data_IF_172943249143
#
_entry.id   IF_172943249143
#
_cell.length_a   1.000
_cell.length_b   1.000
_cell.length_c   1.000
_cell.angle_alpha   90.00
_cell.angle_beta   90.00
_cell.angle_gamma   90.00
#
_symmetry.space_group_name_H-M   'P 1'
#
loop_
_entity.id
_entity.type
_entity.pdbx_description
1 polymer ?
#
# COMPACT_ATOMS: atom_id res chain seq x y z
N UNK A 1 7.61 -17.67 6.75
CA UNK A 1 7.38 -17.02 5.72
C UNK A 1 8.55 -16.67 5.58
N UNK A 2 9.18 -16.41 4.41
CA UNK A 2 10.28 -15.85 3.59
C UNK A 2 10.25 -14.10 4.02
N UNK A 3 11.61 -13.74 5.14
CA UNK A 3 11.82 -12.40 5.19
C UNK A 3 12.34 -11.80 3.91
N UNK A 4 11.20 -11.29 3.47
CA UNK A 4 11.57 -10.18 2.10
C UNK A 4 12.38 -8.91 2.51
N UNK A 5 13.35 -8.65 2.47
CA UNK A 5 14.28 -7.15 2.06
C UNK A 5 14.41 -6.60 1.03
N UNK A 6 14.31 -5.52 1.05
CA UNK A 6 14.57 -4.76 -0.01
C UNK A 6 14.04 -3.61 -0.91
N UNK A 7 13.91 -2.86 -2.12
CA UNK A 7 13.18 -2.47 -2.84
C UNK A 7 12.11 -2.95 -3.58
N UNK A 8 11.10 -2.75 -3.48
CA UNK A 8 9.64 -2.90 -4.75
C UNK A 8 9.39 -2.21 -5.82
N UNK A 9 8.62 -2.04 -6.32
CA UNK A 9 8.12 -1.04 -7.34
C UNK A 9 6.62 -1.69 -8.00
N UNK A 10 5.53 -0.58 -7.72
CA UNK A 10 4.46 -0.64 -7.86
C UNK A 10 4.60 -1.01 -10.06
N UNK A 11 3.92 -2.15 -10.25
CA UNK A 11 3.99 -2.70 -11.66
C UNK A 11 3.20 -1.98 -12.53
N UNK A 12 3.62 -0.82 -13.19
CA UNK A 12 2.29 -0.73 -14.13
C UNK A 12 2.76 -0.89 -15.82
N UNK A 13 1.66 -1.14 -16.25
CA UNK A 13 1.37 -1.59 -17.85
C UNK A 13 2.53 -1.03 -18.57
N UNK A 14 2.77 0.29 -18.53
CA UNK A 14 4.02 1.37 -19.01
C UNK A 14 5.21 0.84 -19.14
N UNK A 15 5.19 0.55 -17.86
CA UNK A 15 6.68 0.01 -17.35
C UNK A 15 7.32 -1.25 -17.74
N UNK A 16 6.22 -2.58 -18.30
CA UNK A 16 6.67 -3.87 -18.58
C UNK A 16 7.50 -3.86 -19.52
N UNK A 17 7.69 -3.34 -20.82
CA UNK A 17 8.85 -3.31 -21.34
C UNK A 17 9.93 -2.72 -20.99
N UNK A 18 10.17 -1.80 -20.16
CA UNK A 18 10.98 -1.47 -19.38
C UNK A 18 12.02 -2.47 -18.77
N UNK A 19 10.69 -2.84 -17.83
CA UNK A 19 11.31 -3.67 -16.53
C UNK A 19 11.79 -5.32 -17.12
N UNK A 20 11.27 -5.27 -18.70
CA UNK A 20 11.90 -7.23 -18.91
C UNK A 20 13.08 -6.82 -19.55
N UNK A 21 13.42 -5.73 -20.38
CA UNK A 21 14.87 -5.65 -20.77
C UNK A 21 15.83 -5.00 -20.06
N UNK A 22 15.27 -4.54 -18.55
CA UNK A 22 15.95 -3.85 -17.52
C UNK A 22 17.15 -5.33 -17.15
N UNK A 23 18.62 -5.27 -17.05
CA UNK A 23 19.20 -5.69 -16.57
C UNK A 23 19.18 -6.02 -15.14
N UNK A 24 18.87 -5.13 -14.29
CA UNK A 24 18.72 -5.23 -12.60
C UNK A 24 17.00 -4.81 -12.79
N UNK A 25 16.38 -5.64 -11.72
CA UNK A 25 15.07 -5.42 -11.37
C UNK A 25 14.96 -5.13 -10.11
N UNK A 26 13.81 -4.31 -9.31
CA UNK A 26 13.76 -4.28 -7.76
C UNK A 26 13.54 -5.75 -7.41
N UNK A 27 14.16 -6.35 -5.92
CA UNK A 27 13.69 -7.26 -4.92
C UNK A 27 12.22 -7.91 -5.20
N UNK A 28 10.99 -7.17 -5.78
CA UNK A 28 9.55 -7.74 -5.81
C UNK A 28 9.25 -6.76 -6.60
N UNK A 29 7.95 -6.98 -7.06
CA UNK A 29 6.65 -5.95 -7.42
C UNK A 29 5.47 -6.09 -7.13
N UNK A 30 4.82 -5.38 -7.10
CA UNK A 30 3.17 -5.11 -6.61
C UNK A 30 2.35 -5.41 -8.08
N UNK A 31 1.61 -5.50 -7.95
CA UNK A 31 0.07 -5.24 -8.91
C UNK A 31 -1.38 -5.14 -8.06
N UNK A 32 -2.03 -4.59 -8.80
CA UNK A 32 -3.77 -4.57 -8.23
C UNK A 32 -4.07 -5.59 -8.70
N UNK A 33 -4.11 -7.18 -8.42
CA UNK A 33 -4.99 -8.36 -9.01
C UNK A 33 -6.05 -7.98 -9.86
N UNK A 34 -6.89 -6.89 -9.33
CA UNK A 34 -8.15 -6.89 -10.22
C UNK A 34 -7.72 -6.46 -11.97
N UNK A 35 -6.54 -5.73 -11.95
CA UNK A 35 -5.81 -5.37 -13.56
C UNK A 35 -5.35 -6.60 -14.18
N UNK A 36 -5.43 -7.80 -13.61
CA UNK A 36 -4.76 -9.18 -14.22
C UNK A 36 -5.91 -10.49 -14.27
N UNK A 37 -7.09 -10.31 -13.00
CA UNK A 37 -7.80 -11.21 -13.44
C UNK A 37 -8.44 -12.29 -14.72
N UNK A 38 -8.33 -12.92 -15.10
CA UNK A 38 -8.92 -13.14 -16.38
C UNK A 38 -8.38 -12.81 -17.50
N UNK A 39 -6.97 -12.40 -17.48
CA UNK A 39 -6.28 -11.84 -18.88
C UNK A 39 -5.69 -13.30 -19.25
N UNK A 40 -6.02 -13.18 -20.79
CA UNK A 40 -4.98 -14.30 -21.78
C UNK A 40 -4.43 -13.67 -22.56
N UNK A 41 -3.70 -14.37 -23.18
CA UNK A 41 -2.87 -13.88 -24.57
C UNK A 41 -1.45 -13.56 -24.31
N UNK A 42 -1.28 -12.15 -25.27
CA UNK A 42 -0.06 -11.54 -24.43
C UNK A 42 -0.06 -11.12 -23.45
N UNK A 43 -0.82 -9.94 -22.77
CA UNK A 43 -0.64 -9.49 -21.23
C UNK A 43 -0.40 -10.32 -20.19
N UNK A 44 -0.93 -11.96 -20.48
CA UNK A 44 -0.79 -12.65 -19.31
C UNK A 44 0.87 -13.70 -19.38
N UNK A 45 0.83 -13.68 -20.90
CA UNK A 45 2.61 -14.00 -21.02
C UNK A 45 3.57 -12.92 -20.78
N UNK A 46 3.31 -11.64 -20.93
CA UNK A 46 3.90 -10.05 -19.92
C UNK A 46 4.07 -10.31 -18.65
N UNK A 47 2.86 -10.51 -18.22
CA UNK A 47 2.90 -10.86 -16.46
C UNK A 47 3.62 -12.12 -15.91
N UNK A 48 3.37 -13.06 -16.33
CA UNK A 48 4.04 -14.10 -16.37
C UNK A 48 5.63 -14.17 -16.11
N UNK A 49 5.85 -13.35 -17.10
CA UNK A 49 7.98 -12.98 -17.46
C UNK A 49 8.04 -11.86 -16.75
N UNK A 50 7.35 -11.06 -16.29
CA UNK A 50 7.77 -10.35 -15.33
C UNK A 50 7.60 -11.23 -13.72
N UNK A 51 6.69 -11.84 -12.97
CA UNK A 51 6.47 -12.48 -12.29
C UNK A 51 7.73 -13.53 -11.58
N UNK A 52 8.90 -13.87 -13.15
CA UNK A 52 9.96 -14.81 -12.87
C UNK A 52 11.16 -14.34 -12.72
N UNK A 53 10.75 -12.92 -12.24
CA UNK A 53 12.29 -12.22 -12.13
C UNK A 53 12.20 -11.38 -10.73
N UNK A 54 11.34 -11.26 -10.43
CA UNK A 54 11.13 -10.85 -8.70
C UNK A 54 9.95 -11.48 -8.00
N UNK A 55 10.05 -11.27 -6.30
CA UNK A 55 8.82 -11.81 -5.91
C UNK A 55 7.76 -10.81 -5.97
N UNK A 56 6.65 -11.62 -5.80
CA UNK A 56 5.23 -10.71 -6.41
C UNK A 56 4.39 -10.40 -4.94
N UNK A 57 4.25 -9.14 -4.77
CA UNK A 57 3.12 -9.03 -3.81
C UNK A 57 1.76 -7.91 -4.43
N UNK A 58 0.35 -8.58 -4.22
CA UNK A 58 -0.87 -8.17 -4.35
C UNK A 58 -1.41 -6.86 -3.50
N UNK A 59 -1.56 -6.22 -3.99
CA UNK A 59 -1.92 -4.93 -3.09
C UNK A 59 -3.79 -4.84 -4.07
N UNK A 60 -5.00 -4.86 -3.16
CA UNK A 60 -6.10 -4.89 -4.25
C UNK A 60 -6.64 -3.47 -3.78
N UNK A 61 -7.78 -3.10 -4.74
CA UNK A 61 -8.19 -2.41 -4.39
C UNK A 61 -9.88 -2.00 -4.36
N UNK A 62 -10.39 -3.49 -4.67
CA UNK A 62 -11.93 -3.36 -4.30
C UNK A 62 -12.78 -4.28 -3.66
N UNK A 63 -11.92 -4.65 -2.39
CA UNK A 63 -12.63 -4.80 -0.85
C UNK A 63 -13.46 -4.24 -0.42
N UNK A 64 -13.34 -2.66 -0.66
CA UNK A 64 -14.22 -1.55 0.41
C UNK A 64 -14.36 -2.32 1.66
N UNK A 65 -13.13 -2.90 2.36
CA UNK A 65 -13.23 -3.12 3.87
C UNK A 65 -14.04 -2.22 4.47
N UNK A 66 -14.12 -1.19 4.90
CA UNK A 66 -15.37 -0.53 5.29
C UNK A 66 -16.21 -0.12 4.93
N UNK A 67 -16.71 -0.41 3.57
CA UNK A 67 -17.88 -0.35 2.92
C UNK A 67 -18.95 -0.74 3.64
N UNK A 68 -20.03 0.12 3.40
CA UNK A 68 -21.41 -0.51 3.93
C UNK A 68 -22.08 -1.59 3.24
N UNK A 69 -21.70 -2.41 2.11
CA UNK A 69 -22.43 -3.41 1.57
C UNK A 69 -21.70 -4.70 1.79
N UNK A 70 -22.86 -6.07 1.79
CA UNK A 70 -21.46 -7.27 1.77
C UNK A 70 -20.47 -7.60 1.09
N UNK A 71 -19.47 -8.36 1.91
CA UNK A 71 -18.41 -8.58 0.85
C UNK A 71 -18.46 -9.52 -0.06
N UNK A 72 -17.48 -8.98 -0.96
CA UNK A 72 -18.26 -10.10 -2.57
C UNK A 72 -17.29 -11.19 -2.24
N UNK A 73 -17.74 -12.37 -2.01
CA UNK A 73 -17.19 -13.54 -1.77
C UNK A 73 -16.71 -14.54 -2.81
N UNK A 74 -17.23 -14.01 -3.81
CA UNK A 74 -16.65 -14.51 -5.85
C UNK A 74 -15.73 -14.10 -5.69
N UNK A 75 -15.65 -12.31 -5.19
CA UNK A 75 -14.33 -11.63 -5.96
C UNK A 75 -13.32 -12.37 -4.68
N UNK A 76 -13.71 -12.56 -3.75
CA UNK A 76 -12.42 -12.73 -2.38
C UNK A 76 -11.86 -14.47 -3.02
N UNK A 77 -12.72 -15.21 -3.51
CA UNK A 77 -12.59 -16.76 -4.02
C UNK A 77 -11.47 -16.25 -5.24
N UNK A 78 -11.70 -15.49 -6.07
CA UNK A 78 -11.28 -15.28 -7.46
C UNK A 78 -9.20 -14.34 -6.53
N UNK A 79 -9.56 -13.55 -5.97
CA UNK A 79 -8.00 -12.97 -5.67
C UNK A 79 -7.39 -14.11 -4.51
N UNK A 80 -8.10 -15.31 -3.84
CA UNK A 80 -7.13 -16.76 -3.71
C UNK A 80 -6.55 -17.24 -4.74
N UNK A 81 -7.58 -17.34 -5.42
CA UNK A 81 -7.36 -18.38 -6.87
C UNK A 81 -5.76 -17.60 -7.45
N UNK A 82 -5.81 -16.39 -7.95
CA UNK A 82 -4.67 -15.10 -8.17
C UNK A 82 -3.53 -15.45 -7.14
N UNK A 83 -3.81 -15.32 -5.85
CA UNK A 83 -2.64 -15.55 -5.16
C UNK A 83 -2.05 -16.58 -5.40
N UNK A 84 -2.76 -17.80 -5.38
CA UNK A 84 -1.95 -19.57 -5.01
C UNK A 84 -1.27 -19.55 -6.90
N UNK A 85 -2.01 -19.22 -7.53
CA UNK A 85 -1.49 -18.83 -9.30
C UNK A 85 -0.31 -18.54 -9.72
N UNK A 86 -0.33 -17.41 -8.78
CA UNK A 86 1.35 -16.36 -9.34
C UNK A 86 2.10 -16.40 -8.02
N UNK A 87 2.00 -17.26 -7.17
CA UNK A 87 2.56 -17.68 -5.82
C UNK A 87 3.07 -16.53 -4.87
N UNK A 88 1.92 -15.62 -4.61
CA UNK A 88 2.13 -14.19 -4.44
C UNK A 88 2.64 -14.39 -2.81
N UNK A 89 3.28 -13.41 -2.55
CA UNK A 89 4.19 -13.47 -1.10
C UNK A 89 3.04 -13.06 0.20
N UNK A 90 2.13 -11.89 -0.37
CA UNK A 90 1.33 -11.19 1.00
C UNK A 90 -0.04 -10.48 -0.25
N UNK A 91 -0.91 -10.31 0.92
CA UNK A 91 -2.18 -9.54 0.02
C UNK A 91 -2.16 -8.55 1.19
N UNK A 92 -2.04 -7.18 0.20
CA UNK A 92 -2.98 -5.96 1.36
C UNK A 92 -4.26 -5.65 0.50
N UNK A 93 -4.67 -4.48 1.10
CA UNK A 93 -5.89 -3.89 1.09
C UNK A 93 -6.06 -2.65 1.47
N UNK A 94 -6.76 -1.19 1.01
CA UNK A 94 -6.59 -0.03 1.32
C UNK A 94 -7.54 -0.07 3.22
N UNK A 95 -7.40 0.68 3.78
CA UNK A 95 -8.31 0.82 5.35
C UNK A 95 -9.44 1.58 4.70
N UNK A 96 -10.06 1.79 3.89
CA UNK A 96 -10.94 2.53 3.40
C UNK A 96 -12.64 1.63 2.56
N UNK A 97 -13.48 2.39 1.80
CA UNK A 97 -14.43 1.85 1.43
C UNK A 97 -14.42 2.79 -0.37
N UNK A 98 -14.86 2.05 -1.29
CA UNK A 98 -14.95 2.19 -2.53
C UNK A 98 -16.61 2.06 -3.21
N UNK A 99 -17.43 1.87 -2.15
CA UNK A 99 -18.58 0.96 -2.69
C UNK A 99 -19.73 1.52 -2.01
N UNK A 100 -20.28 2.13 -2.42
CA UNK A 100 -22.01 2.51 -1.99
C UNK A 100 -22.88 2.78 -2.94
N UNK A 101 -23.74 1.61 -3.24
CA UNK A 101 -24.84 1.61 -4.79
C UNK A 101 -24.15 1.48 -5.77
N UNK A 102 -23.04 1.75 -5.80
CA UNK A 102 -21.84 2.07 -7.19
C UNK A 102 -20.50 1.99 -7.23
N UNK A 103 -19.90 2.31 -7.73
CA UNK A 103 -17.97 1.81 -8.11
C UNK A 103 -18.12 3.50 -7.40
N UNK A 104 -17.43 3.93 -6.66
CA UNK A 104 -16.43 5.52 -6.70
C UNK A 104 -14.83 4.75 -6.34
N UNK A 105 -14.51 5.69 -7.91
CA UNK A 105 -13.07 5.86 -8.38
C UNK A 105 -12.64 6.10 -7.26
N UNK A 106 -12.45 6.29 -6.05
CA UNK A 106 -11.46 6.68 -5.16
C UNK A 106 -11.84 6.33 -3.70
N UNK A 107 -11.08 6.49 -2.88
CA UNK A 107 -10.87 6.02 -1.47
C UNK A 107 -11.81 6.94 -0.54
N UNK A 108 -12.77 6.39 -0.05
CA UNK A 108 -13.33 7.39 1.05
C UNK A 108 -13.11 6.93 2.39
N UNK A 109 -12.54 7.59 3.12
CA UNK A 109 -12.42 7.73 4.99
C UNK A 109 -13.10 6.72 5.73
N UNK A 110 -13.20 6.00 6.08
CA UNK A 110 -13.73 5.55 7.41
C UNK A 110 -14.10 6.22 8.75
N UNK A 111 -15.42 6.56 9.46
CA UNK A 111 -15.24 7.02 10.21
C UNK A 111 -14.33 6.55 11.62
N UNK A 112 -13.95 7.04 12.13
CA UNK A 112 -13.02 7.16 13.31
C UNK A 112 -13.36 6.76 14.99
N UNK A 113 -14.70 5.61 14.45
CA UNK A 113 -15.27 5.31 16.19
C UNK A 113 -14.96 3.87 16.27
N UNK A 114 -15.53 3.63 17.93
CA UNK A 114 -14.78 2.36 18.12
C UNK A 114 -15.95 1.49 17.25
N UNK A 115 -17.38 1.08 17.57
CA UNK A 115 -17.85 0.73 16.23
C UNK A 115 -17.40 0.25 14.87
N UNK A 116 -16.88 1.54 14.15
CA UNK A 116 -16.30 1.53 13.30
C UNK A 116 -14.80 0.33 13.24
N UNK A 117 -14.01 0.37 14.23
CA UNK A 117 -13.22 -0.29 14.94
C UNK A 117 -13.57 -2.00 14.71
N UNK A 118 -14.73 -1.97 15.30
CA UNK A 118 -15.17 -3.45 15.75
C UNK A 118 -16.10 -4.22 14.28
N UNK A 119 -16.79 -3.23 13.70
CA UNK A 119 -17.51 -3.03 12.40
C UNK A 119 -16.11 -3.92 10.98
N UNK A 120 -15.38 -3.10 10.94
CA UNK A 120 -13.60 -2.86 10.22
C UNK A 120 -13.07 -4.83 10.32
N UNK A 121 -12.83 -4.70 11.81
CA UNK A 121 -11.73 -5.73 12.04
C UNK A 121 -12.80 -7.15 11.62
N UNK A 122 -14.52 -6.81 11.88
CA UNK A 122 -15.08 -8.24 11.66
C UNK A 122 -14.77 -9.09 10.44
N UNK A 123 -15.04 -7.48 9.41
CA UNK A 123 -14.80 -8.07 8.14
C UNK A 123 -13.15 -8.61 7.40
N UNK A 124 -12.07 -7.55 8.16
CA UNK A 124 -10.54 -8.32 8.02
C UNK A 124 -10.59 -9.95 8.15
N UNK A 125 -11.28 -10.37 9.77
CA UNK A 125 -11.24 -11.52 10.04
C UNK A 125 -11.65 -12.60 8.60
N UNK A 126 -12.95 -11.94 8.39
CA UNK A 126 -14.14 -12.87 7.45
C UNK A 126 -13.15 -12.79 6.25
N UNK A 127 -12.36 -11.78 5.61
CA UNK A 127 -11.22 -11.94 4.76
C UNK A 127 -10.10 -13.20 4.78
N UNK A 128 -9.61 -12.59 6.16
CA UNK A 128 -8.04 -13.71 6.30
C UNK A 128 -8.76 -15.20 6.54
N UNK A 129 -9.80 -15.40 6.95
CA UNK A 129 -10.71 -16.64 7.16
C UNK A 129 -10.82 -17.38 5.97
N UNK A 130 -11.06 -16.83 4.65
CA UNK A 130 -11.21 -17.14 3.44
C UNK A 130 -10.40 -17.24 2.51
N UNK A 131 -9.55 -15.88 2.88
CA UNK A 131 -7.96 -16.32 2.03
C UNK A 131 -7.02 -17.33 2.53
N UNK A 132 -6.96 -17.93 3.77
CA UNK A 132 -6.37 -18.74 4.59
C UNK A 132 -4.96 -17.83 5.12
N UNK A 133 -4.53 -16.61 5.08
CA UNK A 133 -3.62 -15.68 5.25
C UNK A 133 -3.97 -14.57 5.81
N UNK A 134 -2.67 -13.57 6.82
CA UNK A 134 -3.33 -12.38 7.37
C UNK A 134 -3.24 -11.43 5.89
N UNK A 135 -4.47 -10.39 6.51
CA UNK A 135 -4.11 -9.23 5.60
C UNK A 135 -3.37 -8.28 5.83
N UNK A 136 -2.87 -7.91 5.20
CA UNK A 136 -1.93 -6.66 5.35
C UNK A 136 -2.84 -5.20 4.85
N UNK A 137 -2.82 -4.04 5.67
CA UNK A 137 -4.00 -3.52 5.62
C UNK A 137 -3.04 -1.61 5.61
N UNK A 138 -3.36 -0.96 4.52
CA UNK A 138 -3.00 0.27 4.36
C UNK A 138 -3.34 1.51 4.99
N UNK A 139 -3.11 2.52 5.54
CA UNK A 139 -3.36 3.69 5.84
C UNK A 139 -3.57 4.73 4.57
N UNK A 140 -5.00 5.09 4.36
CA UNK A 140 -4.77 5.89 3.09
C UNK A 140 -5.05 7.55 3.48
N UNK A 141 -4.47 8.02 2.13
CA UNK A 141 -4.75 9.74 2.23
C UNK A 141 -6.09 10.23 1.90
N UNK A 142 -6.77 10.71 3.26
CA UNK A 142 -8.03 11.87 3.11
C UNK A 142 -8.00 13.00 2.85
N UNK A 143 -8.61 13.45 2.38
CA UNK A 143 -9.53 14.90 1.83
C UNK A 143 -10.61 15.25 2.62
N UNK A 144 -11.02 14.56 3.71
CA UNK A 144 -11.99 15.05 4.17
C UNK A 144 -12.24 14.13 5.67
N UNK A 145 -12.30 14.55 7.17
CA UNK A 145 -12.73 13.91 8.23
C UNK A 145 -14.39 13.49 8.14
N UNK A 146 -14.72 12.19 8.28
CA UNK A 146 -15.77 11.72 8.74
C UNK A 146 -15.92 11.96 10.58
N UNK A 147 -16.47 11.62 11.36
CA UNK A 147 -16.62 11.23 12.44
C UNK A 147 -15.75 11.02 13.36
N UNK A 148 -15.06 11.46 14.22
CA UNK A 148 -13.98 11.05 14.87
C UNK A 148 -13.95 11.17 16.28
N UNK A 149 -14.17 10.53 17.04
CA UNK A 149 -13.78 9.63 18.42
C UNK A 149 -12.52 9.30 18.64
N UNK A 150 -11.59 9.23 17.70
CA UNK A 150 -10.29 9.38 18.17
C UNK A 150 -9.28 9.27 17.37
N UNK A 151 -8.00 9.73 17.36
CA UNK A 151 -7.23 10.05 15.92
C UNK A 151 -7.12 8.85 15.21
N UNK A 152 -6.39 9.01 14.08
CA UNK A 152 -6.18 8.25 13.13
C UNK A 152 -5.24 6.95 13.63
N UNK A 153 -4.04 7.59 14.08
CA UNK A 153 -3.16 6.18 14.47
C UNK A 153 -3.81 5.37 15.79
N UNK A 154 -4.80 5.82 16.46
CA UNK A 154 -5.48 5.30 17.83
C UNK A 154 -6.58 4.61 16.80
N UNK A 155 -6.78 4.59 15.68
CA UNK A 155 -7.99 3.99 14.96
C UNK A 155 -7.37 2.85 14.02
N UNK A 156 -6.15 3.61 13.64
CA UNK A 156 -5.30 2.49 12.82
C UNK A 156 -4.99 1.32 13.69
N UNK A 157 -4.28 1.18 14.83
CA UNK A 157 -4.19 0.55 15.88
C UNK A 157 -4.77 -0.52 16.15
N UNK A 158 -6.30 0.70 16.69
CA UNK A 158 -7.35 -0.59 17.60
C UNK A 158 -7.56 -1.55 16.35
N UNK A 159 -7.64 -1.11 14.85
CA UNK A 159 -8.00 -2.29 13.97
C UNK A 159 -6.98 -2.97 13.74
N UNK A 160 -6.00 -3.00 14.13
CA UNK A 160 -4.70 -3.79 13.63
C UNK A 160 -4.83 -5.08 14.89
N UNK A 161 -4.91 -4.31 15.76
CA UNK A 161 -5.32 -5.02 16.88
C UNK A 161 -6.42 -6.18 17.19
N UNK A 162 -7.62 -5.11 16.79
CA UNK A 162 -9.07 -6.15 17.23
C UNK A 162 -8.97 -7.66 16.02
N UNK A 163 -8.27 -7.15 14.50
CA UNK A 163 -8.14 -8.20 13.61
C UNK A 163 -6.89 -8.80 13.31
N UNK A 164 -6.14 -8.47 13.96
CA UNK A 164 -5.04 -9.50 14.28
C UNK A 164 -4.21 -9.48 12.49
N UNK A 165 -4.34 -8.39 12.48
CA UNK A 165 -3.80 -8.12 10.84
C UNK A 165 -2.48 -7.06 10.67
N UNK A 166 -1.80 -7.16 9.32
CA UNK A 166 -0.48 -6.02 9.03
C UNK A 166 -0.55 -4.86 9.02
N UNK A 167 0.04 -4.65 8.97
CA UNK A 167 0.55 -2.96 8.33
C UNK A 167 1.11 -2.93 7.03
N UNK A 168 0.42 -2.36 5.99
CA UNK A 168 1.14 -1.70 4.91
C UNK A 168 1.16 -0.37 5.68
N UNK A 169 2.25 0.08 6.16
CA UNK A 169 2.41 1.58 5.89
C UNK A 169 2.97 2.65 5.15
N UNK A 170 1.99 3.34 4.34
CA UNK A 170 2.05 4.02 3.33
C UNK A 170 2.78 5.99 4.03
N UNK A 171 4.12 6.15 3.55
CA UNK A 171 4.86 7.04 4.33
C UNK A 171 4.19 8.49 3.33
N UNK A 172 3.83 8.68 2.35
CA UNK A 172 3.21 9.45 1.72
C UNK A 172 1.88 9.92 1.63
N UNK A 173 1.61 8.90 2.15
CA UNK A 173 -0.19 9.08 2.99
C UNK A 173 -0.12 9.57 4.21
N UNK A 174 0.81 8.94 5.16
CA UNK A 174 0.76 9.62 6.47
C UNK A 174 1.44 11.42 5.97
N UNK A 175 2.37 11.75 5.37
CA UNK A 175 2.62 13.10 5.02
C UNK A 175 1.78 13.81 4.16
N UNK A 176 1.14 13.23 3.24
CA UNK A 176 -0.32 13.89 2.67
C UNK A 176 -1.36 14.38 4.02
N UNK A 177 -1.86 13.23 4.76
CA UNK A 177 -2.64 13.79 5.73
C UNK A 177 -2.39 14.62 6.83
N UNK A 178 -1.25 14.37 6.96
CA UNK A 178 -0.77 15.81 7.74
C UNK A 178 -0.81 17.24 7.78
N UNK A 179 -0.30 17.27 6.20
CA UNK A 179 -0.65 18.90 5.84
C UNK A 179 -2.10 19.13 5.74
N UNK A 180 -2.99 18.03 4.98
CA UNK A 180 -4.15 18.25 5.12
C UNK A 180 -5.29 18.18 6.37
N UNK A 181 -4.40 17.57 7.57
CA UNK A 181 -5.25 18.09 8.68
C UNK A 181 -4.96 18.49 9.71
N UNK A 182 -3.40 18.85 9.53
CA UNK A 182 -2.91 19.89 10.16
C UNK A 182 -2.09 18.57 11.87
N UNK A 183 -2.15 17.64 11.35
CA UNK A 183 -1.74 16.47 12.13
C UNK A 183 0.08 16.64 12.10
N UNK A 184 0.61 16.20 13.26
CA UNK A 184 1.94 15.16 13.54
C UNK A 184 2.09 13.81 12.55
N UNK A 185 3.09 14.10 11.54
CA UNK A 185 3.08 13.05 10.71
C UNK A 185 4.00 12.41 11.42
N UNK A 186 5.22 12.11 12.29
CA UNK A 186 5.72 11.90 13.12
C UNK A 186 5.75 10.97 14.33
N UNK A 187 4.38 11.58 14.64
CA UNK A 187 3.75 11.34 15.77
C UNK A 187 2.90 10.22 15.68
N UNK A 188 2.21 9.95 14.06
CA UNK A 188 1.46 9.18 13.48
C UNK A 188 2.29 8.21 13.26
N UNK A 189 3.80 8.17 12.63
CA UNK A 189 4.65 6.98 12.42
C UNK A 189 4.95 6.57 13.84
N UNK A 190 5.19 7.32 14.95
CA UNK A 190 6.07 6.55 16.40
C UNK A 190 4.85 5.66 17.20
N UNK A 191 3.59 5.79 17.03
CA UNK A 191 2.38 5.99 17.12
C UNK A 191 2.43 3.62 16.55
N UNK A 192 2.83 3.36 15.68
CA UNK A 192 2.36 2.57 14.93
C UNK A 192 3.23 0.88 15.49
N UNK A 193 2.54 -0.07 15.86
CA UNK A 193 3.18 -0.95 16.61
C UNK A 193 3.89 -1.53 15.39
N UNK A 194 6.23 -1.73 15.47
CA UNK A 194 6.83 -2.02 14.57
C UNK A 194 6.62 -3.64 14.23
N UNK A 195 6.00 -4.61 15.02
CA UNK A 195 5.92 -5.51 14.52
C UNK A 195 4.78 -6.17 13.52
N UNK A 196 3.67 -4.99 13.73
CA UNK A 196 2.98 -5.22 12.39
C UNK A 196 3.16 -4.63 11.28
N UNK A 197 4.22 -3.91 11.12
CA UNK A 197 4.60 -3.28 10.37
C UNK A 197 4.97 -3.97 8.86
N UNK A 198 4.33 -4.54 7.96
CA UNK A 198 4.97 -5.82 7.06
C UNK A 198 5.80 -5.00 6.27
N UNK A 199 5.10 -3.86 5.41
CA UNK A 199 5.80 -2.99 4.25
C UNK A 199 5.75 -1.77 3.87
N UNK A 200 6.28 -1.50 3.46
CA UNK A 200 6.06 0.21 3.31
C UNK A 200 5.73 0.73 1.90
N UNK A 201 4.89 1.58 1.57
CA UNK A 201 5.00 2.34 0.50
C UNK A 201 5.80 4.04 1.00
N UNK A 202 6.20 4.15 -0.89
CA UNK A 202 6.55 5.45 -0.56
C UNK A 202 6.02 6.23 -2.37
N UNK A 203 5.32 7.54 -2.19
CA UNK A 203 5.28 8.07 -3.54
C UNK A 203 5.39 10.04 -3.55
N UNK A 204 5.12 10.27 -4.75
CA UNK A 204 5.04 11.72 -4.77
C UNK A 204 3.65 11.90 -4.70
N UNK A 205 2.99 13.26 -4.48
CA UNK A 205 1.89 14.20 -4.73
C UNK A 205 2.19 15.34 -5.74
N UNK A 206 0.83 15.91 -5.57
CA UNK A 206 0.03 17.28 -6.45
C UNK A 206 -0.03 17.68 -5.06
N UNK A 207 0.66 19.19 -4.75
CA UNK A 207 0.52 20.13 -4.14
C UNK A 207 -0.31 20.78 -4.74
N UNK A 208 -1.70 21.52 -4.03
CA UNK A 208 -2.76 22.08 -4.87
C UNK A 208 -2.18 24.10 -4.06
N UNK A 209 -2.08 23.64 -2.84
CA UNK A 209 -2.21 24.77 -1.91
C UNK A 209 -1.10 24.35 -0.64
N UNK A 210 -0.36 25.01 0.18
CA UNK A 210 0.27 25.12 1.03
C UNK A 210 -0.38 24.36 2.52
N UNK A 211 -1.40 23.96 2.16
CA UNK A 211 -2.60 23.49 3.23
C UNK A 211 -3.16 22.00 2.70
N UNK A 212 -3.43 21.85 0.87
CA UNK A 212 -3.96 21.12 0.32
C UNK A 212 -2.94 20.13 -0.42
N UNK A 213 -2.77 18.71 -0.41
CA UNK A 213 -1.96 18.06 -0.88
C UNK A 213 -2.86 17.33 -1.45
N UNK A 214 -2.90 16.55 -2.81
CA UNK A 214 -3.34 15.36 -3.61
C UNK A 214 -2.14 14.04 -3.77
N UNK A 215 -2.76 12.94 -3.46
CA UNK A 215 -2.02 11.65 -3.53
C UNK A 215 -2.28 11.39 -4.88
N UNK A 216 -1.49 11.56 -5.72
CA UNK A 216 -1.61 10.88 -6.96
C UNK A 216 -0.57 10.16 -7.60
N UNK A 217 0.47 10.09 -7.09
CA UNK A 217 1.44 9.19 -7.51
C UNK A 217 2.34 9.26 -8.25
N UNK A 218 1.89 10.60 -9.26
CA UNK A 218 2.17 11.11 -10.15
C UNK A 218 3.33 12.08 -10.64
N UNK A 219 4.15 12.66 -9.48
CA UNK A 219 5.37 13.23 -9.12
C UNK A 219 6.32 12.82 -8.45
N UNK A 220 7.60 13.39 -8.42
CA UNK A 220 8.80 13.16 -7.76
C UNK A 220 8.56 12.94 -6.09
N UNK A 221 9.04 11.77 -5.15
CA UNK A 221 9.29 12.30 -3.90
C UNK A 221 9.97 13.45 -3.40
N UNK A 222 9.29 14.26 -2.92
CA UNK A 222 9.64 15.23 -2.12
C UNK A 222 10.68 15.00 -0.99
N UNK A 223 11.50 15.70 -0.72
CA UNK A 223 12.34 15.80 0.39
C UNK A 223 12.13 15.87 1.67
N UNK A 224 10.68 16.43 1.78
CA UNK A 224 10.10 15.87 3.45
C UNK A 224 9.86 14.80 3.08
N UNK A 225 9.56 13.71 2.07
CA UNK A 225 8.51 12.31 2.57
C UNK A 225 10.08 11.29 2.43
N UNK A 226 11.05 11.79 1.96
CA UNK A 226 12.30 11.16 2.00
C UNK A 226 12.67 11.32 3.52
N UNK A 227 12.71 12.32 4.02
CA UNK A 227 12.93 12.39 5.89
C UNK A 227 11.99 11.63 6.55
N UNK A 228 10.64 11.26 6.41
CA UNK A 228 9.95 10.65 6.62
C UNK A 228 9.80 9.63 6.97
N UNK A 229 10.66 9.00 5.49
CA UNK A 229 11.01 7.64 5.27
C UNK A 229 12.45 7.23 6.11
N UNK A 230 12.84 7.82 6.15
CA UNK A 230 14.76 7.89 6.80
C UNK A 230 14.04 7.72 8.40
N UNK A 231 12.98 8.37 8.81
CA UNK A 231 12.90 8.60 10.27
C UNK A 231 12.05 7.23 10.68
N UNK A 232 11.03 6.86 9.50
CA UNK A 232 10.18 5.72 9.72
C UNK A 232 11.30 4.09 10.08
N UNK A 233 12.29 3.99 8.98
CA UNK A 233 13.80 3.19 9.34
C UNK A 233 13.72 3.50 10.41
N UNK A 234 14.53 4.42 11.23
CA UNK A 234 15.15 4.61 12.32
C UNK A 234 14.10 4.00 13.67
N UNK A 235 12.51 3.87 13.54
CA UNK A 235 12.02 4.12 14.20
C UNK A 235 11.33 2.10 14.57
N UNK A 236 11.16 2.14 13.44
CA UNK A 236 10.80 0.35 13.04
C UNK A 236 11.65 -0.21 12.45
N UNK A 237 12.44 -0.29 12.06
CA UNK A 237 13.89 -0.76 11.43
C UNK A 237 13.53 -1.15 9.99
N UNK A 238 14.59 -1.49 9.19
CA UNK A 238 14.20 -1.54 7.76
C UNK A 238 13.39 -2.48 7.21
N UNK A 239 12.23 -2.10 6.42
CA UNK A 239 11.12 -2.98 5.91
C UNK A 239 10.87 -2.81 4.31
N UNK A 240 10.72 -4.30 3.75
CA UNK A 240 10.18 -3.82 2.42
C UNK A 240 9.67 -2.72 1.93
N UNK A 241 10.38 -2.14 0.87
CA UNK A 241 9.77 -0.99 0.56
C UNK A 241 9.09 -0.81 -1.10
N UNK A 242 8.48 -0.32 -1.38
CA UNK A 242 7.93 -0.37 -2.14
C UNK A 242 7.82 1.61 -3.18
N UNK A 243 8.47 1.53 -4.00
CA UNK A 243 8.08 3.10 -4.93
C UNK A 243 6.90 2.97 -5.51
N UNK A 244 5.88 3.77 -5.82
CA UNK A 244 4.84 3.64 -6.29
C UNK A 244 4.53 4.86 -7.06
N UNK A 245 4.06 4.84 -8.41
CA UNK A 245 3.97 5.53 -9.69
C UNK A 245 2.78 5.30 -10.43
N UNK A 246 1.37 5.86 -10.70
CA UNK A 246 0.35 5.40 -10.97
C UNK A 246 0.31 6.60 -12.01
N UNK A 247 0.65 8.07 -11.96
CA UNK A 247 0.38 8.84 -13.21
C UNK A 247 2.07 9.27 -13.48
N UNK A 248 1.64 9.91 -14.75
CA UNK A 248 2.75 10.64 -15.53
C UNK A 248 4.06 9.63 -14.93
N UNK A 249 4.09 8.13 -15.80
CA UNK A 249 5.25 7.70 -15.17
C UNK A 249 6.34 7.84 -16.16
N UNK A 250 7.67 8.46 -15.23
CA UNK A 250 8.64 8.62 -15.55
C UNK A 250 9.50 7.93 -16.40
N UNK A 251 10.73 8.28 -16.80
CA UNK A 251 11.91 7.25 -17.53
C UNK A 251 12.03 6.00 -16.85
N UNK A 252 12.44 4.76 -17.45
CA UNK A 252 12.91 3.91 -16.27
C UNK A 252 14.17 4.19 -15.46
N UNK A 253 15.08 5.44 -16.31
CA UNK A 253 16.25 5.67 -15.48
C UNK A 253 15.86 6.49 -14.34
N UNK A 254 14.95 7.33 -14.07
CA UNK A 254 14.51 7.66 -13.14
C UNK A 254 13.93 6.86 -11.78
N UNK A 255 13.36 5.99 -12.26
CA UNK A 255 12.51 5.15 -11.50
C UNK A 255 13.88 4.28 -11.01
N UNK A 256 14.87 3.98 -11.66
CA UNK A 256 15.82 3.28 -10.74
C UNK A 256 16.54 4.15 -10.14
N UNK A 257 16.80 5.58 -10.62
CA UNK A 257 17.35 6.50 -9.37
C UNK A 257 16.56 6.97 -7.93
N UNK A 258 15.48 6.82 -8.31
CA UNK A 258 14.17 6.40 -6.64
C UNK A 258 14.42 5.39 -5.80
N UNK A 259 14.61 4.51 -6.82
CA UNK A 259 14.69 2.69 -5.99
C UNK A 259 15.99 2.27 -5.11
N UNK A 260 17.00 3.24 -5.93
CA UNK A 260 18.72 3.23 -5.90
C UNK A 260 18.70 4.41 -4.57
N UNK A 261 17.80 5.70 -4.23
CA UNK A 261 17.42 6.09 -3.16
C UNK A 261 17.04 5.41 -2.11
N UNK A 262 15.57 4.82 -2.09
CA UNK A 262 15.30 3.70 -1.30
C UNK A 262 16.64 2.71 -0.47
N UNK A 263 16.71 2.27 -1.71
CA UNK A 263 18.21 1.34 -0.98
C UNK A 263 19.18 1.65 -0.40
N UNK A 264 19.72 2.96 -0.59
CA UNK A 264 20.59 3.89 0.11
C UNK A 264 20.23 4.39 1.61
N UNK A 265 19.16 4.54 1.96
CA UNK A 265 18.44 4.92 2.91
C UNK A 265 18.19 3.57 3.93
N UNK A 266 17.75 2.58 3.25
CA UNK A 266 17.42 1.05 3.89
C UNK A 266 18.66 0.52 4.47
N UNK A 267 20.43 0.94 3.80
CA UNK A 267 21.43 0.57 4.02
C UNK A 267 22.06 1.58 5.40
N UNK A 268 22.00 2.90 4.98
CA UNK A 268 22.10 3.97 6.20
C UNK A 268 21.60 3.35 7.69
N UNK A 269 20.22 3.03 7.72
CA UNK A 269 19.63 2.57 9.12
C UNK A 269 20.21 1.20 9.29
N UNK A 270 20.57 0.33 8.16
CA UNK A 270 20.78 -0.79 8.62
C UNK A 270 22.22 -1.29 9.33
N UNK A 271 22.74 0.18 9.13
CA UNK A 271 24.13 0.17 9.64
C UNK A 271 24.27 0.83 11.03
N UNK A 272 23.22 1.25 11.93
CA UNK A 272 23.00 1.48 12.92
C UNK A 272 22.15 0.64 13.79
#
# INVERSE_FOLDING_TARGET
MQNIAGVGLGLRRELIDDYLQAEHVPDFIEVAPENWLGLGGRHAKQFAACVERAALFCHGLSLSIGGPHPLNLEFIGQIKQFLKQHQALLYSEHLSYTHDGGYLYDLLPIPMTEEAVDYVAERILKVQDLLGQRLVIENVSTYAMPAAEMTEAEFVCAVLQAADCELLLDVNNVYVNSINHGSDALAFITAMPPERVRYLHVAGHQQISPDLLIDTHGAAINDPVWELLRATYQHIGVRPTLLERDFNIPTWQQIQSELQQIQQLQQEAGDV
#
